data_IF_347031976854
#
_entry.id   IF_347031976854
#
_cell.length_a   1.000
_cell.length_b   1.000
_cell.length_c   1.000
_cell.angle_alpha   90.00
_cell.angle_beta   90.00
_cell.angle_gamma   90.00
#
_symmetry.space_group_name_H-M   'P 1'
#
loop_
_entity.id
_entity.type
_entity.pdbx_description
1 polymer ?
#
# COMPACT_ATOMS: atom_id res chain seq x y z
N UNK A 1 -25.96 9.36 -17.15
CA UNK A 1 -25.53 7.90 -17.09
C UNK A 1 -25.73 7.17 -18.70
N UNK A 2 -25.98 7.91 -19.71
CA UNK A 2 -25.44 6.89 -20.67
C UNK A 2 -24.30 6.37 -21.81
N UNK A 3 -23.02 7.11 -20.90
CA UNK A 3 -21.36 6.79 -21.00
C UNK A 3 -21.20 5.51 -21.10
N UNK A 4 -22.08 4.53 -19.76
CA UNK A 4 -21.95 3.53 -19.37
C UNK A 4 -22.19 2.27 -20.66
N UNK A 5 -22.80 2.60 -21.02
CA UNK A 5 -23.53 1.60 -21.63
C UNK A 5 -23.09 1.09 -23.23
N UNK A 6 -22.71 2.45 -24.06
CA UNK A 6 -21.73 2.07 -25.32
C UNK A 6 -20.64 1.61 -25.48
N UNK A 7 -19.59 1.48 -24.65
CA UNK A 7 -18.74 0.78 -24.28
C UNK A 7 -18.73 -0.39 -23.48
N UNK A 8 -18.26 -1.45 -24.11
CA UNK A 8 -18.06 -2.40 -23.53
C UNK A 8 -16.75 -2.99 -22.91
N UNK A 9 -16.25 -1.88 -21.75
CA UNK A 9 -14.92 -2.07 -20.57
C UNK A 9 -15.25 -2.85 -19.55
N UNK A 10 -15.07 -3.96 -19.69
CA UNK A 10 -15.40 -5.28 -18.80
C UNK A 10 -14.81 -4.59 -17.42
N UNK A 11 -15.28 -5.25 -16.34
CA UNK A 11 -15.10 -4.58 -15.00
C UNK A 11 -13.76 -4.68 -14.62
N UNK A 12 -12.84 -5.03 -14.81
CA UNK A 12 -11.53 -5.26 -15.35
C UNK A 12 -11.01 -3.60 -15.38
N UNK A 13 -11.24 -3.77 -16.74
CA UNK A 13 -10.75 -2.15 -17.28
C UNK A 13 -11.39 -1.19 -16.66
N UNK A 14 -12.53 -0.98 -16.18
CA UNK A 14 -12.65 -0.08 -15.76
C UNK A 14 -12.65 0.17 -13.97
N UNK A 15 -12.24 -1.03 -12.91
CA UNK A 15 -11.52 -1.04 -12.10
C UNK A 15 -9.84 -0.60 -12.68
N UNK A 16 -8.95 -0.80 -13.86
CA UNK A 16 -7.67 -0.90 -14.09
C UNK A 16 -7.70 0.82 -14.40
N UNK A 17 -8.54 1.60 -14.88
CA UNK A 17 -9.17 3.31 -14.76
C UNK A 17 -8.82 3.80 -13.48
N UNK A 18 -9.53 3.08 -12.73
CA UNK A 18 -9.66 3.99 -11.23
C UNK A 18 -8.43 3.59 -10.65
N UNK A 19 -8.14 2.82 -10.68
CA UNK A 19 -6.37 2.47 -9.77
C UNK A 19 -5.71 3.07 -10.89
N UNK A 20 -5.34 3.46 -12.10
CA UNK A 20 -4.50 4.40 -12.40
C UNK A 20 -4.50 6.32 -11.80
N UNK A 21 -5.92 6.32 -12.20
CA UNK A 21 -6.23 7.37 -11.23
C UNK A 21 -6.13 8.02 -9.87
N UNK A 22 -6.08 6.88 -9.36
CA UNK A 22 -5.92 6.68 -7.56
C UNK A 22 -4.30 7.11 -7.55
N UNK A 23 -3.78 6.57 -7.98
CA UNK A 23 -1.84 5.90 -8.52
C UNK A 23 -1.39 7.95 -8.85
N UNK A 24 -2.05 8.51 -9.70
CA UNK A 24 -2.01 9.95 -10.21
C UNK A 24 -2.32 10.80 -9.08
N UNK A 25 -3.29 10.39 -8.10
CA UNK A 25 -3.35 11.80 -6.96
C UNK A 25 -2.10 11.34 -5.93
N UNK A 26 -1.40 9.91 -6.07
CA UNK A 26 -0.66 9.65 -4.82
C UNK A 26 0.60 10.34 -5.32
N UNK A 27 0.68 10.64 -7.18
CA UNK A 27 2.10 11.25 -7.18
C UNK A 27 2.81 12.61 -6.68
N UNK A 28 2.09 13.47 -6.71
CA UNK A 28 2.38 14.65 -6.44
C UNK A 28 3.12 14.13 -5.00
N UNK A 29 2.23 13.85 -3.73
CA UNK A 29 2.81 13.40 -2.16
C UNK A 29 3.81 12.34 -2.24
N UNK A 30 4.27 11.67 -3.32
CA UNK A 30 5.39 10.54 -3.23
C UNK A 30 6.74 11.49 -4.02
N UNK A 31 6.32 12.16 -4.55
CA UNK A 31 7.89 13.14 -4.92
C UNK A 31 8.07 13.73 -4.00
N UNK A 32 7.59 14.03 -3.20
CA UNK A 32 7.57 15.16 -2.19
C UNK A 32 8.57 14.24 -0.95
N UNK A 33 7.42 13.33 -0.73
CA UNK A 33 8.22 12.39 0.20
C UNK A 33 9.60 11.18 -0.32
N UNK A 34 10.31 11.33 -1.69
CA UNK A 34 11.40 11.13 -2.16
C UNK A 34 12.48 12.27 -1.85
N UNK A 35 11.65 13.12 -2.40
CA UNK A 35 12.47 14.73 -2.19
C UNK A 35 13.20 15.16 -0.72
N UNK A 36 12.09 14.88 0.38
CA UNK A 36 12.34 15.14 1.65
C UNK A 36 13.49 13.90 1.93
N UNK A 37 13.05 12.32 1.80
CA UNK A 37 14.07 11.32 1.97
C UNK A 37 15.91 11.11 1.24
N UNK A 38 15.76 11.58 0.28
CA UNK A 38 17.18 11.77 -0.24
C UNK A 38 17.69 13.57 0.46
N UNK A 39 16.77 14.34 0.44
CA UNK A 39 17.81 15.24 1.52
C UNK A 39 17.95 14.72 2.81
N UNK A 40 17.67 13.92 3.51
CA UNK A 40 17.82 13.81 4.96
C UNK A 40 18.88 12.77 4.74
N UNK A 41 18.98 11.77 3.25
CA UNK A 41 20.52 10.97 3.14
C UNK A 41 21.76 12.26 2.86
N UNK A 42 21.19 13.22 2.36
CA UNK A 42 22.59 14.28 1.65
C UNK A 42 22.85 14.57 2.76
N UNK A 43 22.25 15.30 3.85
CA UNK A 43 22.53 15.71 5.25
C UNK A 43 23.04 14.93 6.00
N UNK A 44 22.88 13.68 5.88
CA UNK A 44 23.33 12.71 7.18
C UNK A 44 24.88 12.24 6.10
N UNK A 45 25.07 11.68 5.05
CA UNK A 45 26.32 11.39 4.45
C UNK A 45 27.51 13.10 4.23
N UNK A 46 27.01 14.24 4.71
CA UNK A 46 27.91 15.04 4.91
C UNK A 46 28.94 14.69 6.31
N UNK A 47 28.21 13.60 7.25
CA UNK A 47 28.81 14.12 8.61
C UNK A 47 29.45 12.00 8.59
N UNK A 48 29.84 11.41 7.59
CA UNK A 48 29.40 9.99 8.17
C UNK A 48 30.88 8.94 7.50
N UNK A 49 31.68 8.00 7.82
CA UNK A 49 32.55 7.51 7.08
C UNK A 49 32.10 6.39 5.67
N UNK A 50 32.66 6.23 5.04
CA UNK A 50 32.57 5.34 3.80
C UNK A 50 31.87 4.33 3.96
N UNK A 51 32.45 3.33 4.94
CA UNK A 51 31.48 1.90 5.38
C UNK A 51 29.77 2.40 5.71
N UNK A 52 29.74 3.01 6.55
CA UNK A 52 28.21 3.85 6.90
C UNK A 52 27.46 4.18 5.35
N UNK A 53 28.26 4.61 4.61
CA UNK A 53 27.70 5.03 3.38
C UNK A 53 26.87 4.20 2.25
N UNK A 54 27.59 3.03 2.39
CA UNK A 54 27.43 1.95 1.94
C UNK A 54 26.16 0.83 2.17
N UNK A 55 26.09 1.09 3.25
CA UNK A 55 24.44 0.84 4.56
C UNK A 55 23.60 1.80 4.13
N UNK A 56 23.98 2.60 4.26
CA UNK A 56 22.63 3.73 3.90
C UNK A 56 22.18 4.04 2.46
N UNK A 57 23.15 3.86 1.58
CA UNK A 57 22.30 3.76 -0.15
C UNK A 57 21.39 2.06 -0.23
N UNK A 58 22.06 1.12 1.06
CA UNK A 58 20.80 -0.29 0.53
C UNK A 58 20.01 0.00 1.33
N UNK A 59 19.97 0.86 2.79
CA UNK A 59 18.64 1.14 3.35
C UNK A 59 17.53 2.08 2.65
N UNK A 60 17.94 3.10 1.77
CA UNK A 60 17.99 3.90 0.85
C UNK A 60 17.01 3.06 0.05
N UNK A 61 17.76 2.42 -0.98
CA UNK A 61 17.34 1.73 -2.17
C UNK A 61 15.98 0.62 -1.68
N UNK A 62 16.09 -0.20 -0.48
CA UNK A 62 15.25 -0.54 0.40
C UNK A 62 13.96 -0.47 0.91
N UNK A 63 14.29 1.42 1.47
CA UNK A 63 13.14 2.10 1.29
C UNK A 63 12.22 2.64 0.31
N UNK A 64 13.12 2.95 -1.23
CA UNK A 64 12.38 2.98 -2.19
C UNK A 64 11.83 1.93 -2.31
N UNK A 65 12.03 1.04 -2.52
CA UNK A 65 11.27 0.19 -2.72
C UNK A 65 9.91 -0.77 -2.41
N UNK A 66 10.01 -0.47 -0.90
CA UNK A 66 9.13 -0.40 0.01
C UNK A 66 7.94 0.66 -0.64
N UNK A 67 8.47 1.82 -0.84
CA UNK A 67 7.38 2.93 -0.92
C UNK A 67 6.78 2.92 -1.97
N UNK A 68 7.32 2.30 -2.98
CA UNK A 68 6.61 1.82 -4.49
C UNK A 68 5.26 0.76 -4.08
N UNK A 69 5.82 -0.18 -3.58
CA UNK A 69 4.93 -1.48 -3.17
C UNK A 69 4.35 -0.90 -2.04
N UNK A 70 3.94 -0.19 -1.24
CA UNK A 70 3.18 0.54 -0.21
C UNK A 70 2.11 1.46 -1.23
N UNK A 71 2.83 2.08 -2.52
CA UNK A 71 1.97 3.17 -2.96
C UNK A 71 0.95 2.30 -4.07
N UNK A 72 1.47 1.33 -4.55
CA UNK A 72 0.91 0.30 -5.12
C UNK A 72 -0.37 -0.70 -4.12
N UNK A 73 -0.19 -0.69 -3.33
CA UNK A 73 -1.07 -1.10 -1.87
C UNK A 73 -2.28 -0.38 -1.44
N UNK A 74 -1.84 0.85 -1.33
CA UNK A 74 -2.65 1.85 -1.00
C UNK A 74 -3.70 2.35 -2.14
N UNK A 75 -3.48 1.92 -3.42
CA UNK A 75 -4.42 2.31 -4.71
C UNK A 75 -5.15 1.41 -4.77
N UNK A 76 -5.28 0.10 -3.99
CA UNK A 76 -6.25 -1.03 -4.11
C UNK A 76 -7.10 -0.62 -3.12
N UNK A 77 -6.42 -0.35 -1.71
CA UNK A 77 -7.40 -0.10 -0.30
C UNK A 77 -7.98 0.77 -0.50
N UNK A 78 -7.61 2.08 -1.34
CA UNK A 78 -8.20 3.30 -1.29
C UNK A 78 -9.64 3.15 -2.22
N UNK A 79 -9.46 2.28 -2.99
CA UNK A 79 -10.78 2.05 -3.92
C UNK A 79 -11.83 1.10 -3.28
N UNK A 80 -11.39 0.02 -2.51
CA UNK A 80 -11.80 -0.57 -1.37
C UNK A 80 -12.60 0.47 -0.95
N UNK A 81 -12.36 1.05 -0.03
CA UNK A 81 -12.64 2.20 1.13
C UNK A 81 -13.89 3.39 0.45
N UNK A 82 -13.20 4.00 -0.61
CA UNK A 82 -13.89 4.73 -1.87
C UNK A 82 -15.59 4.36 -1.65
N UNK A 83 -15.58 3.04 -1.98
CA UNK A 83 -16.70 1.98 -2.64
C UNK A 83 -17.38 2.31 -1.29
N UNK A 84 -17.12 1.56 -0.03
CA UNK A 84 -18.07 1.62 0.73
C UNK A 84 -18.36 3.03 1.71
N UNK A 85 -17.18 4.05 2.04
CA UNK A 85 -17.57 5.18 2.57
C UNK A 85 -17.87 6.52 2.06
N UNK A 86 -18.29 6.50 0.24
CA UNK A 86 -18.58 7.56 -0.66
C UNK A 86 -17.79 8.59 -0.57
N UNK A 87 -16.51 8.72 0.35
CA UNK A 87 -16.03 9.69 0.19
C UNK A 87 -14.29 9.42 0.04
N UNK A 88 -13.73 10.01 -1.03
CA UNK A 88 -12.46 9.70 -1.65
C UNK A 88 -11.29 9.80 -0.37
N UNK A 89 -11.63 10.91 0.46
CA UNK A 89 -11.01 11.65 1.07
C UNK A 89 -10.66 10.33 2.69
N UNK A 90 -11.85 10.31 3.05
CA UNK A 90 -12.09 9.30 4.08
C UNK A 90 -11.12 8.25 3.79
N UNK A 91 -11.32 7.29 2.45
CA UNK A 91 -11.30 6.23 1.92
C UNK A 91 -9.37 6.31 1.83
N UNK A 92 -8.69 7.49 1.45
CA UNK A 92 -7.49 8.16 1.10
C UNK A 92 -6.59 7.90 2.62
N UNK A 93 -7.12 8.68 3.47
CA UNK A 93 -6.71 8.68 4.82
C UNK A 93 -6.66 7.15 5.26
N UNK A 94 -7.49 6.66 5.68
CA UNK A 94 -7.75 5.39 5.61
C UNK A 94 -6.80 4.21 4.97
N UNK A 95 -6.42 4.40 3.84
CA UNK A 95 -5.70 3.19 2.99
C UNK A 95 -4.25 3.48 3.40
N UNK A 96 -3.57 5.22 3.47
CA UNK A 96 -3.03 5.19 4.23
C UNK A 96 -2.31 4.92 5.69
N UNK A 97 -3.39 5.02 6.62
CA UNK A 97 -2.77 4.70 8.11
C UNK A 97 -3.03 3.15 8.04
N UNK A 98 -3.77 2.36 7.35
CA UNK A 98 -3.83 0.82 7.24
C UNK A 98 -2.10 0.32 6.60
N UNK A 99 -2.05 0.41 5.40
CA UNK A 99 -1.30 0.52 4.50
C UNK A 99 0.37 0.98 5.24
N UNK A 100 0.56 2.06 5.93
CA UNK A 100 1.88 2.17 6.32
C UNK A 100 1.66 2.04 7.87
N UNK A 101 0.86 2.80 8.55
CA UNK A 101 0.92 2.48 10.02
C UNK A 101 0.77 1.44 10.59
N UNK A 102 0.08 0.01 10.33
CA UNK A 102 0.13 -1.26 10.48
C UNK A 102 1.20 -2.27 10.40
N UNK A 103 2.08 -1.76 9.50
CA UNK A 103 3.12 -2.66 9.25
C UNK A 103 4.37 -2.06 9.99
N UNK A 104 3.94 -0.65 10.64
CA UNK A 104 5.40 -0.09 11.49
C UNK A 104 4.85 -0.71 12.89
N UNK A 105 3.48 -0.75 13.22
CA UNK A 105 3.08 -1.06 14.70
C UNK A 105 3.38 -2.79 14.72
N UNK A 106 3.38 -3.53 14.26
CA UNK A 106 3.91 -4.64 13.69
C UNK A 106 5.24 -4.85 13.82
N UNK A 107 5.93 -4.49 12.98
CA UNK A 107 7.02 -4.33 12.89
C UNK A 107 7.87 -3.80 14.50
N UNK A 108 7.59 -2.82 15.09
CA UNK A 108 7.71 -2.51 16.72
C UNK A 108 7.06 -3.39 17.73
N UNK A 109 6.17 -4.04 17.70
CA UNK A 109 5.62 -4.98 18.59
C UNK A 109 6.60 -6.10 18.55
N UNK A 110 6.93 -6.75 17.41
CA UNK A 110 7.88 -7.87 16.64
C UNK A 110 9.15 -7.81 17.84
N UNK A 111 9.77 -6.42 17.01
CA UNK A 111 10.79 -5.61 17.65
C UNK A 111 11.20 -6.31 19.21
N UNK A 112 9.80 -5.67 19.92
CA UNK A 112 10.25 -5.21 21.16
C UNK A 112 9.63 -5.99 21.95
N UNK A 113 8.61 -7.25 21.78
CA UNK A 113 8.57 -8.45 22.11
C UNK A 113 10.00 -9.48 21.87
N UNK A 114 10.95 -9.31 20.91
CA UNK A 114 12.17 -10.36 20.85
C UNK A 114 13.39 -9.44 21.43
N UNK A 115 13.40 -8.67 21.52
CA UNK A 115 14.31 -7.54 22.61
C UNK A 115 13.97 -7.88 24.22
N UNK A 116 12.70 -7.98 24.71
CA UNK A 116 12.14 -8.44 25.73
C UNK A 116 12.66 -9.85 26.21
N UNK A 117 12.20 -10.85 24.93
CA UNK A 117 13.09 -12.16 25.30
C UNK A 117 13.99 -12.60 25.15
N UNK A 118 15.00 -11.74 24.50
CA UNK A 118 15.92 -11.80 24.63
C UNK A 118 17.32 -11.83 25.77
N UNK A 119 16.55 -10.57 26.33
CA UNK A 119 16.73 -10.08 27.55
C UNK A 119 16.53 -10.97 29.03
N UNK A 120 15.31 -11.52 29.11
CA UNK A 120 14.97 -12.75 29.79
C UNK A 120 16.02 -14.18 29.86
N UNK A 121 16.17 -14.73 28.51
CA UNK A 121 17.04 -15.57 28.47
C UNK A 121 18.62 -15.11 28.36
N UNK A 122 18.92 -14.17 28.31
CA UNK A 122 20.44 -13.67 28.58
C UNK A 122 21.10 -13.42 26.99
N UNK A 123 20.08 -13.81 25.92
CA UNK A 123 20.69 -14.21 24.52
C UNK A 123 20.43 -12.17 24.34
N UNK A 124 22.02 -12.09 23.31
CA UNK A 124 21.96 -10.47 22.81
C UNK A 124 20.85 -10.63 21.70
N UNK A 125 20.02 -9.87 21.42
CA UNK A 125 19.02 -9.64 20.33
C UNK A 125 19.94 -8.95 19.17
N UNK A 126 20.09 -9.24 17.99
CA UNK A 126 20.18 -9.05 16.55
C UNK A 126 21.15 -7.35 16.74
N UNK A 127 22.36 -7.51 17.16
CA UNK A 127 23.36 -6.23 17.28
C UNK A 127 23.49 -5.85 15.33
N UNK A 128 23.01 -6.76 14.71
CA UNK A 128 23.26 -6.14 13.35
C UNK A 128 22.05 -5.13 12.42
N UNK A 129 22.13 -4.06 12.02
CA UNK A 129 21.63 -2.77 11.47
C UNK A 129 20.48 -3.82 10.44
N UNK A 130 21.43 -4.73 9.84
CA UNK A 130 20.82 -5.31 8.45
C UNK A 130 19.35 -6.09 8.65
N UNK A 131 19.70 -7.08 9.96
CA UNK A 131 18.78 -7.91 10.48
C UNK A 131 17.66 -7.17 10.60
N UNK A 132 17.93 -5.87 11.52
CA UNK A 132 16.29 -5.08 11.80
C UNK A 132 15.72 -5.01 10.11
N UNK A 133 16.79 -4.04 9.44
CA UNK A 133 16.33 -3.47 8.39
C UNK A 133 15.14 -5.12 7.46
N UNK A 134 15.63 -5.88 7.33
CA UNK A 134 15.32 -6.99 6.34
C UNK A 134 14.49 -7.72 7.46
N UNK A 135 13.75 -7.21 8.54
CA UNK A 135 12.63 -7.88 9.32
C UNK A 135 11.64 -6.71 9.16
N UNK A 136 11.73 -5.35 9.17
CA UNK A 136 11.31 -4.25 8.73
C UNK A 136 10.23 -4.50 7.30
N UNK A 137 11.16 -4.87 6.16
CA UNK A 137 11.28 -5.24 4.66
C UNK A 137 9.98 -6.49 4.69
N UNK A 138 10.45 -7.69 5.65
CA UNK A 138 9.18 -8.64 5.45
C UNK A 138 8.26 -8.26 5.90
N UNK A 139 8.28 -8.01 7.28
CA UNK A 139 6.98 -7.45 8.10
C UNK A 139 5.76 -6.75 6.81
N UNK A 140 6.52 -5.33 6.07
CA UNK A 140 5.69 -4.61 5.43
C UNK A 140 5.70 -5.09 4.03
N UNK A 141 6.56 -6.08 3.47
CA UNK A 141 5.60 -6.89 2.12
C UNK A 141 4.83 -7.82 2.82
N UNK A 142 4.83 -8.81 4.18
CA UNK A 142 4.36 -9.79 4.27
C UNK A 142 2.62 -9.35 4.50
N UNK A 143 2.48 -7.59 4.61
CA UNK A 143 1.74 -7.20 5.43
C UNK A 143 1.03 -6.85 3.62
N UNK A 144 1.78 -5.99 2.74
CA UNK A 144 1.05 -5.69 1.72
C UNK A 144 0.44 -6.51 0.93
N UNK A 145 1.08 -8.13 0.33
CA UNK A 145 1.25 -8.98 -0.07
C UNK A 145 -0.09 -9.40 0.57
N UNK A 146 -0.21 -9.80 2.01
CA UNK A 146 -1.65 -10.90 2.09
C UNK A 146 -2.76 -9.63 2.39
N UNK A 147 -2.51 -8.33 2.56
CA UNK A 147 -3.85 -7.76 2.92
C UNK A 147 -4.05 -6.80 1.67
N UNK A 148 -3.54 -6.18 0.94
CA UNK A 148 -3.87 -5.50 -0.44
C UNK A 148 -3.97 -6.47 -1.47
N UNK A 149 -3.32 -7.14 -2.33
CA UNK A 149 -2.85 -7.98 -2.83
C UNK A 149 -3.62 -9.02 -2.83
N UNK A 150 -4.05 -9.70 -1.72
CA UNK A 150 -4.83 -11.16 -1.70
C UNK A 150 -6.13 -10.77 -1.01
N UNK A 151 -6.72 -10.07 -0.32
CA UNK A 151 -7.58 -9.87 0.36
C UNK A 151 -8.45 -8.57 -0.44
N UNK A 152 -7.87 -7.52 -0.36
CA UNK A 152 -8.67 -6.50 -0.91
C UNK A 152 -8.80 -6.18 -2.17
N UNK A 153 -7.96 -6.67 -3.30
CA UNK A 153 -7.76 -6.92 -4.61
C UNK A 153 -8.96 -7.75 -4.89
N UNK A 154 -9.31 -9.24 -4.46
CA UNK A 154 -10.00 -9.64 -4.63
C UNK A 154 -10.86 -9.61 -4.40
N UNK A 155 -11.57 -8.76 -3.17
CA UNK A 155 -12.49 -8.25 -2.64
C UNK A 155 -13.16 -7.10 -3.69
N UNK A 156 -12.35 -6.21 -3.78
CA UNK A 156 -13.10 -4.88 -5.32
C UNK A 156 -13.60 -5.27 -6.46
N UNK A 157 -12.47 -6.33 -7.09
CA UNK A 157 -12.94 -7.08 -8.18
C UNK A 157 -14.54 -7.81 -7.74
N UNK A 158 -14.36 -9.11 -6.85
CA UNK A 158 -15.88 -9.47 -6.91
C UNK A 158 -16.89 -8.13 -6.61
N UNK A 159 -16.85 -7.63 -6.13
CA UNK A 159 -17.93 -6.20 -5.62
C UNK A 159 -18.34 -5.68 -6.96
N UNK A 160 -17.35 -5.14 -7.76
CA UNK A 160 -17.63 -4.62 -8.98
C UNK A 160 -18.40 -5.14 -10.19
N UNK A 161 -17.80 -6.52 -10.18
CA UNK A 161 -18.52 -7.57 -10.95
C UNK A 161 -20.08 -8.21 -10.66
N UNK A 162 -20.04 -8.25 -9.35
CA UNK A 162 -21.59 -8.20 -8.80
C UNK A 162 -22.74 -7.00 -8.94
N UNK A 163 -22.36 -5.76 -9.09
CA UNK A 163 -23.11 -4.02 -9.23
C UNK A 163 -23.33 -4.41 -10.89
N UNK A 164 -21.93 -5.09 -11.64
CA UNK A 164 -22.58 -4.73 -12.72
C UNK A 164 -23.67 -5.95 -13.84
N UNK A 165 -23.27 -7.08 -12.82
CA UNK A 165 -24.22 -8.23 -12.70
C UNK A 165 -26.06 -7.64 -12.67
N UNK A 166 -26.16 -6.94 -11.26
CA UNK A 166 -27.16 -6.20 -10.78
C UNK A 166 -27.71 -5.52 -11.97
N UNK A 167 -26.82 -4.38 -12.24
CA UNK A 167 -27.46 -3.34 -13.30
C UNK A 167 -27.89 -3.90 -14.58
N UNK A 168 -27.35 -5.14 -14.98
CA UNK A 168 -27.55 -5.95 -16.55
C UNK A 168 -28.93 -6.61 -16.34
N UNK A 169 -29.40 -7.43 -15.19
CA UNK A 169 -30.42 -7.59 -14.42
C UNK A 169 -31.50 -6.70 -14.49
N UNK A 170 -31.53 -5.62 -13.83
CA UNK A 170 -32.35 -4.81 -14.33
C UNK A 170 -32.97 -3.76 -15.07
N UNK A 171 -31.72 -3.78 -15.98
CA UNK A 171 -32.12 -3.05 -17.28
C UNK A 171 -32.79 -4.15 -18.61
N UNK A 172 -32.27 -5.75 -17.99
CA UNK A 172 -33.25 -6.52 -18.93
C UNK A 172 -34.92 -6.67 -18.29
N UNK A 173 -35.14 -6.58 -17.30
CA UNK A 173 -36.72 -6.57 -16.84
C UNK A 173 -37.37 -5.02 -16.92
N UNK A 174 -36.22 -3.73 -17.00
CA UNK A 174 -37.27 -2.67 -17.40
C UNK A 174 -37.32 -2.82 -19.11
N UNK A 175 -36.55 -3.32 -19.82
CA UNK A 175 -37.09 -3.87 -22.02
C UNK A 175 -38.16 -5.01 -21.58
N UNK A 176 -38.34 -5.80 -21.01
CA UNK A 176 -39.24 -6.47 -20.57
C UNK A 176 -40.57 -6.03 -20.46
N UNK A 177 -40.65 -5.11 -19.71
CA UNK A 177 -41.85 -4.62 -18.98
C UNK A 177 -42.03 -3.35 -20.45
N UNK A 178 -41.87 -2.73 -21.02
CA UNK A 178 -42.20 -2.30 -22.32
C UNK A 178 -42.63 -3.17 -23.96
#
# INVERSE_FOLDING_TARGET
MELLVTTPMGARGLVQGIFKATLLQFTKPMILLLGLETWLIITLAQGTRVMLLNEAIWLYAAGMFMLVVNMASIGWVAIWYAIFTGSAHKGISRSVLTTLGVPWVLFLLLDGVMRYLATVHGVVWMDHHAAHVLLWILVGLGWNAVFAWGIIRRRVLSQFERTLAEGAMGASKASKAH
#
